data_IF_746950918181
#
_entry.id   IF_746950918181
#
_cell.length_a   1.000
_cell.length_b   1.000
_cell.length_c   1.000
_cell.angle_alpha   90.00
_cell.angle_beta   90.00
_cell.angle_gamma   90.00
#
_symmetry.space_group_name_H-M   'P 1'
#
loop_
_entity.id
_entity.type
_entity.pdbx_description
1 polymer ?
#
# COMPACT_ATOMS: atom_id res chain seq x y z
N UNK A 1 27.84 -14.40 -18.64
CA UNK A 1 26.57 -14.03 -18.92
C UNK A 1 26.10 -13.39 -17.93
N UNK A 2 25.20 -11.84 -17.51
CA UNK A 2 24.67 -11.80 -16.94
C UNK A 2 23.34 -12.97 -16.31
N UNK A 3 22.62 -12.92 -15.33
CA UNK A 3 21.51 -13.60 -15.50
C UNK A 3 20.77 -12.11 -15.42
N UNK A 4 19.15 -12.64 -15.70
CA UNK A 4 18.08 -11.36 -15.83
C UNK A 4 17.16 -12.11 -14.74
N UNK A 5 16.61 -11.30 -13.46
CA UNK A 5 15.13 -11.99 -12.93
C UNK A 5 14.59 -11.19 -13.28
N UNK A 6 13.16 -11.47 -13.27
CA UNK A 6 11.88 -10.88 -13.33
C UNK A 6 10.95 -11.52 -12.15
N UNK A 7 9.63 -10.36 -11.86
CA UNK A 7 9.03 -10.54 -10.61
C UNK A 7 7.75 -11.12 -11.23
N UNK A 8 7.50 -12.30 -11.46
CA UNK A 8 5.81 -12.10 -11.90
C UNK A 8 4.93 -12.60 -11.13
N UNK A 9 3.56 -12.68 -11.75
CA UNK A 9 2.31 -12.57 -11.01
C UNK A 9 1.83 -13.70 -10.67
N UNK A 10 2.23 -14.89 -11.74
CA UNK A 10 1.54 -16.12 -11.73
C UNK A 10 3.15 -17.47 -11.35
N UNK A 11 2.52 -18.32 -11.14
CA UNK A 11 3.71 -19.64 -10.51
C UNK A 11 4.38 -20.31 -11.54
N UNK A 12 3.74 -20.08 -12.49
CA UNK A 12 4.38 -21.18 -13.85
C UNK A 12 4.41 -20.30 -14.76
N UNK A 13 4.93 -20.14 -16.22
CA UNK A 13 4.84 -19.31 -16.98
C UNK A 13 3.55 -20.01 -17.58
N UNK A 14 2.66 -19.12 -17.98
CA UNK A 14 1.39 -18.92 -19.23
C UNK A 14 1.29 -18.34 -20.44
N UNK A 15 0.58 -18.18 -21.34
CA UNK A 15 0.43 -17.48 -22.56
C UNK A 15 0.46 -16.10 -22.20
N UNK A 16 -0.28 -16.07 -21.05
CA UNK A 16 -0.66 -14.31 -20.79
C UNK A 16 0.01 -14.10 -19.59
N UNK A 17 0.94 -14.59 -19.26
CA UNK A 17 2.14 -13.52 -17.89
C UNK A 17 2.21 -12.59 -18.07
N UNK A 18 1.96 -11.78 -16.82
CA UNK A 18 2.41 -10.50 -16.38
C UNK A 18 3.27 -10.43 -14.76
N UNK A 19 4.15 -9.56 -15.29
CA UNK A 19 4.86 -8.88 -14.27
C UNK A 19 4.06 -8.85 -12.98
N UNK A 20 4.50 -9.09 -11.55
CA UNK A 20 3.93 -8.53 -10.53
C UNK A 20 3.15 -7.44 -10.63
N UNK A 21 1.87 -7.23 -10.21
CA UNK A 21 1.32 -5.83 -9.85
C UNK A 21 0.12 -6.64 -9.22
N UNK A 22 0.03 -5.65 -7.61
CA UNK A 22 -0.96 -5.52 -6.32
C UNK A 22 -1.11 -4.22 -5.82
N UNK A 23 -2.20 -4.10 -5.87
CA UNK A 23 -2.75 -2.60 -5.41
C UNK A 23 -1.81 -2.49 -4.39
N UNK A 24 -1.53 -2.99 -3.23
CA UNK A 24 -1.29 -2.73 -2.10
C UNK A 24 0.37 -2.81 -1.57
N UNK A 25 0.85 -3.55 -2.14
CA UNK A 25 2.39 -3.75 -2.50
C UNK A 25 2.90 -3.47 -3.52
N UNK A 26 3.81 -2.28 -3.36
CA UNK A 26 4.48 -1.96 -5.22
C UNK A 26 5.92 -2.24 -4.60
N UNK A 27 6.23 -2.46 -5.87
CA UNK A 27 7.96 -2.80 -6.18
C UNK A 27 8.61 -2.08 -6.90
N UNK A 28 9.39 -1.43 -6.80
CA UNK A 28 10.37 -0.61 -7.12
C UNK A 28 10.93 -1.04 -9.15
N UNK A 29 11.38 -1.89 -8.76
CA UNK A 29 11.98 -3.23 -9.57
C UNK A 29 11.41 -4.29 -9.97
N UNK A 30 10.71 -4.65 -11.05
CA UNK A 30 10.19 -6.18 -11.54
C UNK A 30 11.27 -6.69 -12.37
N UNK A 31 11.95 -5.97 -13.30
CA UNK A 31 12.81 -6.84 -13.79
C UNK A 31 14.41 -5.92 -14.16
N UNK A 32 15.70 -6.54 -13.91
CA UNK A 32 16.62 -6.22 -13.92
C UNK A 32 17.99 -7.11 -14.48
N UNK A 33 19.09 -7.17 -14.47
CA UNK A 33 20.02 -7.91 -14.77
C UNK A 33 21.33 -7.43 -13.82
N UNK A 34 21.44 -9.46 -13.22
CA UNK A 34 22.70 -9.41 -11.94
C UNK A 34 24.22 -9.95 -12.65
N UNK A 35 24.77 -9.39 -12.77
CA UNK A 35 26.39 -9.81 -13.05
C UNK A 35 26.78 -11.15 -12.16
N UNK A 36 27.50 -11.76 -12.31
CA UNK A 36 28.20 -13.02 -11.17
C UNK A 36 28.58 -12.06 -10.36
N UNK A 37 27.90 -13.23 -8.99
CA UNK A 37 28.43 -12.49 -8.03
C UNK A 37 28.01 -11.27 -7.77
N UNK A 38 27.07 -10.85 -8.56
CA UNK A 38 26.42 -9.62 -7.74
C UNK A 38 25.60 -9.72 -7.51
N UNK A 39 25.10 -8.21 -6.19
CA UNK A 39 24.19 -8.91 -5.34
C UNK A 39 22.90 -7.36 -5.78
N UNK A 40 21.86 -7.83 -5.79
CA UNK A 40 20.61 -7.02 -5.85
C UNK A 40 19.51 -6.63 -4.57
N UNK A 41 19.31 -5.82 -4.43
CA UNK A 41 18.14 -5.04 -3.33
C UNK A 41 16.89 -4.75 -3.98
N UNK A 42 15.86 -5.14 -3.57
CA UNK A 42 14.56 -4.59 -3.82
C UNK A 42 13.86 -3.79 -3.22
N UNK A 43 13.43 -2.95 -3.37
CA UNK A 43 12.44 -2.08 -2.63
C UNK A 43 11.14 -2.16 -3.00
N UNK A 44 10.51 -2.95 -1.81
CA UNK A 44 8.95 -2.45 -1.37
C UNK A 44 7.96 -1.12 -1.05
N UNK A 45 7.28 -1.27 -1.34
CA UNK A 45 6.34 -0.36 -0.40
C UNK A 45 4.90 -1.06 0.28
N UNK A 46 4.40 -0.48 1.33
CA UNK A 46 3.37 -1.43 1.39
C UNK A 46 2.15 0.12 1.56
N UNK A 47 1.37 -0.25 1.14
CA UNK A 47 0.06 1.03 1.12
C UNK A 47 -1.53 0.28 1.27
N UNK A 48 -1.72 -0.10 2.40
CA UNK A 48 -3.46 -0.55 3.44
C UNK A 48 -3.86 0.05 2.61
N UNK A 49 -5.53 -0.20 2.59
CA UNK A 49 -6.72 -0.05 2.40
C UNK A 49 -7.53 -0.81 3.93
N UNK A 50 -7.28 -1.16 4.29
CA UNK A 50 -8.22 -1.79 5.48
C UNK A 50 -6.64 -2.13 6.88
N UNK A 51 -7.54 -2.41 7.51
CA UNK A 51 -6.33 -2.90 9.20
C UNK A 51 -6.43 -4.51 9.02
N UNK A 52 -5.56 -5.15 9.26
CA UNK A 52 -5.41 -6.18 9.36
C UNK A 52 -3.69 -7.02 8.56
N UNK A 53 -3.57 -8.20 8.55
CA UNK A 53 -2.38 -8.50 7.90
C UNK A 53 -2.65 -8.37 6.65
N UNK A 54 -1.77 -8.35 5.03
CA UNK A 54 -1.95 -8.17 4.36
C UNK A 54 -0.69 -9.07 4.06
N UNK A 55 -1.13 -10.03 2.65
CA UNK A 55 -0.12 -10.54 1.69
C UNK A 55 -0.25 -10.86 0.41
N UNK A 56 1.09 -10.82 0.03
CA UNK A 56 1.02 -10.88 -1.42
C UNK A 56 2.45 -12.04 -1.88
N UNK A 57 2.01 -12.62 -3.09
CA UNK A 57 3.26 -13.22 -3.66
C UNK A 57 3.50 -12.75 -4.91
N UNK A 58 5.14 -12.49 -4.88
CA UNK A 58 5.85 -11.80 -6.42
C UNK A 58 6.29 -13.21 -6.82
N UNK A 59 6.47 -13.89 -7.71
CA UNK A 59 7.12 -15.43 -8.22
C UNK A 59 8.35 -15.04 -8.87
N UNK A 60 9.50 -15.35 -8.36
CA UNK A 60 10.73 -14.94 -8.75
C UNK A 60 11.44 -15.89 -10.25
N UNK A 61 11.13 -15.21 -11.20
CA UNK A 61 11.53 -16.22 -12.36
C UNK A 61 13.43 -15.37 -12.78
N UNK A 62 14.13 -16.16 -12.63
CA UNK A 62 15.55 -16.12 -13.23
C UNK A 62 16.25 -17.09 -14.28
N UNK A 63 16.67 -16.35 -15.44
CA UNK A 63 17.28 -16.50 -16.61
C UNK A 63 17.89 -18.36 -16.46
N UNK A 64 17.70 -19.38 -17.37
CA UNK A 64 18.31 -20.15 -16.87
C UNK A 64 17.73 -21.33 -15.89
N UNK A 65 16.80 -21.02 -14.85
CA UNK A 65 15.92 -21.87 -13.89
C UNK A 65 14.72 -21.90 -14.15
N UNK A 66 13.83 -22.81 -14.50
CA UNK A 66 12.86 -24.00 -15.08
C UNK A 66 11.88 -23.76 -13.78
N UNK A 67 12.22 -23.38 -12.58
CA UNK A 67 11.30 -22.98 -11.50
C UNK A 67 11.46 -21.52 -11.24
N UNK A 68 10.01 -21.12 -11.15
CA UNK A 68 10.30 -19.90 -10.49
C UNK A 68 10.14 -19.60 -8.75
N UNK A 69 10.49 -19.05 -8.43
CA UNK A 69 10.68 -19.05 -6.78
C UNK A 69 9.68 -18.19 -5.93
N UNK A 70 8.86 -18.44 -5.08
CA UNK A 70 7.83 -17.82 -4.54
C UNK A 70 8.81 -16.43 -3.66
N UNK A 71 8.42 -15.69 -3.43
CA UNK A 71 8.66 -14.30 -2.72
C UNK A 71 7.38 -13.78 -2.27
N UNK A 72 7.20 -13.90 -0.61
CA UNK A 72 6.29 -13.78 0.12
C UNK A 72 6.12 -12.34 0.96
N UNK A 73 5.51 -11.14 0.44
CA UNK A 73 5.68 -9.91 1.48
C UNK A 73 4.10 -9.93 2.18
N UNK A 74 4.14 -9.60 3.28
CA UNK A 74 3.30 -9.76 4.30
C UNK A 74 3.80 -8.61 5.41
N UNK A 75 2.49 -7.93 5.23
CA UNK A 75 2.80 -6.57 5.88
C UNK A 75 0.86 -6.23 7.02
N UNK A 76 1.16 -5.64 8.21
CA UNK A 76 -0.08 -5.01 8.49
C UNK A 76 -0.43 -3.70 8.38
N UNK A 77 -1.86 -3.62 8.17
CA UNK A 77 -2.18 -2.48 8.25
C UNK A 77 -2.55 -2.59 9.11
N UNK A 78 -3.00 -0.56 9.96
CA UNK A 78 -2.98 -0.30 11.18
C UNK A 78 -4.23 0.16 10.54
N UNK A 79 -5.25 0.35 11.58
CA UNK A 79 -6.39 0.76 11.46
C UNK A 79 -6.45 2.65 11.89
N UNK A 80 -7.37 3.34 10.97
CA UNK A 80 -7.56 4.56 11.15
C UNK A 80 -6.95 5.02 12.55
N UNK A 81 -6.43 6.16 12.84
CA UNK A 81 -6.61 7.03 14.04
C UNK A 81 -6.72 8.61 13.08
N UNK A 82 -8.05 8.87 13.97
CA UNK A 82 -8.86 10.09 13.71
C UNK A 82 -8.66 10.75 15.11
N UNK A 83 -8.53 12.47 14.97
CA UNK A 83 -8.67 13.25 16.31
C UNK A 83 -9.31 14.66 15.24
N UNK A 84 -10.64 15.11 16.24
CA UNK A 84 -11.31 15.89 15.83
C UNK A 84 -11.39 16.74 16.96
N UNK A 85 -11.02 18.03 16.70
CA UNK A 85 -10.63 19.55 17.16
C UNK A 85 -11.76 19.60 18.67
N UNK A 86 -12.57 19.41 18.05
CA UNK A 86 -14.10 19.42 19.22
C UNK A 86 -14.38 18.07 19.13
N UNK A 87 -15.15 17.28 20.33
CA UNK A 87 -16.18 15.93 20.45
C UNK A 87 -17.26 16.63 20.70
N UNK A 88 -17.81 18.01 21.57
CA UNK A 88 -18.80 18.60 21.35
C UNK A 88 -19.02 20.44 20.77
N UNK A 89 -19.72 20.57 20.49
CA UNK A 89 -19.58 21.85 19.87
C UNK A 89 -21.03 23.46 20.05
N UNK A 90 -20.49 23.59 20.98
CA UNK A 90 -21.77 24.62 21.44
C UNK A 90 -21.67 25.81 21.12
N UNK A 91 -22.62 26.25 20.37
CA UNK A 91 -22.59 27.56 19.48
C UNK A 91 -23.08 28.36 21.16
N UNK A 92 -22.21 29.74 21.59
CA UNK A 92 -23.24 30.78 23.43
C UNK A 92 -24.24 31.35 21.92
N UNK A 93 -24.82 31.87 22.97
CA UNK A 93 -26.27 32.71 23.21
C UNK A 93 -26.02 33.45 21.33
N UNK A 94 -26.51 33.54 20.67
CA UNK A 94 -26.58 34.47 19.39
C UNK A 94 -27.77 34.72 19.67
N UNK A 95 -27.34 36.43 18.79
CA UNK A 95 -28.19 37.62 18.88
C UNK A 95 -29.37 37.35 17.93
N UNK A 96 -30.50 38.01 17.86
CA UNK A 96 -31.61 37.65 16.44
C UNK A 96 -31.05 38.56 15.32
N UNK A 97 -30.77 37.74 14.34
CA UNK A 97 -30.37 38.43 13.23
C UNK A 97 -28.72 38.01 13.12
N UNK A 98 -28.31 37.28 13.97
CA UNK A 98 -26.75 37.17 13.92
C UNK A 98 -26.78 35.32 13.28
N UNK A 99 -25.32 34.89 12.50
CA UNK A 99 -25.23 33.93 12.44
C UNK A 99 -23.79 33.82 12.73
N UNK A 100 -23.55 32.63 13.72
CA UNK A 100 -22.43 32.23 14.25
C UNK A 100 -21.82 31.36 13.33
N UNK A 101 -20.97 31.15 13.43
CA UNK A 101 -19.57 29.92 12.64
C UNK A 101 -18.34 29.59 13.15
N UNK A 102 -18.69 28.78 13.57
CA UNK A 102 -17.32 27.49 14.27
C UNK A 102 -16.96 26.58 12.75
N UNK A 103 -15.67 26.15 12.95
CA UNK A 103 -14.58 25.10 12.42
C UNK A 103 -14.35 23.76 13.28
N UNK A 104 -14.75 22.80 12.40
CA UNK A 104 -14.34 21.54 13.35
C UNK A 104 -13.13 21.02 12.53
N UNK A 105 -11.88 20.69 12.65
CA UNK A 105 -10.82 20.22 12.09
C UNK A 105 -10.57 18.43 12.33
N UNK A 106 -10.66 17.94 11.29
CA UNK A 106 -10.35 16.37 11.46
C UNK A 106 -9.12 15.80 10.80
N UNK A 107 -8.40 15.55 11.69
CA UNK A 107 -7.15 14.97 11.18
C UNK A 107 -6.74 13.47 11.16
N UNK A 108 -6.33 12.82 10.41
CA UNK A 108 -5.98 11.69 9.71
C UNK A 108 -4.58 11.18 9.94
N UNK A 109 -4.54 10.72 11.27
CA UNK A 109 -3.04 10.27 11.10
C UNK A 109 -2.17 9.09 10.95
N UNK A 110 -3.45 8.46 10.13
CA UNK A 110 -2.69 6.83 9.72
C UNK A 110 -2.69 6.68 7.59
N UNK A 111 -2.26 5.84 7.64
CA UNK A 111 -1.51 5.47 6.08
C UNK A 111 -3.01 5.23 5.56
N UNK A 112 -4.42 5.29 6.27
CA UNK A 112 -5.24 4.37 5.45
C UNK A 112 -6.45 5.63 5.11
N UNK A 113 -6.86 5.49 4.14
CA UNK A 113 -7.98 6.63 3.74
C UNK A 113 -9.06 6.86 4.69
N UNK A 114 -9.59 7.72 5.01
CA UNK A 114 -10.64 8.00 6.08
C UNK A 114 -11.89 8.34 5.11
N UNK A 115 -13.23 7.56 5.36
CA UNK A 115 -14.18 8.57 4.97
C UNK A 115 -15.41 9.08 6.02
N UNK A 116 -15.60 10.08 6.05
CA UNK A 116 -16.50 11.08 7.25
C UNK A 116 -17.70 11.07 6.25
N UNK A 117 -18.82 10.82 6.86
CA UNK A 117 -20.05 11.36 6.83
C UNK A 117 -21.23 12.09 7.93
N UNK A 118 -21.75 13.35 7.87
CA UNK A 118 -22.52 13.97 8.54
C UNK A 118 -23.16 12.93 8.72
N UNK A 119 -24.29 12.36 9.80
CA UNK A 119 -25.35 12.09 9.87
C UNK A 119 -26.62 13.14 10.38
#
# INVERSE_FOLDING_TARGET
YPFTFQLMKNPVACANDELFDNDQFKIQVLKSRICPQGQFIIQAQFIPYSAGIKEATAWLEVSGRKQRTPIKLMAQGIAPEVDFSYDVLDFPKLTIGSTGRHSVEMRNFSAIQVEFQMQ
#
